data_IF_642444529150
#
_entry.id   IF_642444529150
#
_cell.length_a   1.000
_cell.length_b   1.000
_cell.length_c   1.000
_cell.angle_alpha   90.00
_cell.angle_beta   90.00
_cell.angle_gamma   90.00
#
_symmetry.space_group_name_H-M   'P 1'
#
loop_
_entity.id
_entity.type
_entity.pdbx_description
1 polymer ?
#
# COMPACT_ATOMS: atom_id res chain seq x y z
N UNK A 1 20.84 16.07 34.45
CA UNK A 1 20.30 14.66 33.93
C UNK A 1 19.81 14.78 32.50
N UNK A 2 20.03 13.64 31.93
CA UNK A 2 19.54 13.60 30.62
C UNK A 2 18.09 13.51 30.18
N UNK A 3 17.75 14.26 29.34
CA UNK A 3 16.61 14.77 29.09
C UNK A 3 15.66 13.07 29.10
N UNK A 4 14.80 12.66 29.08
CA UNK A 4 13.93 11.38 28.85
C UNK A 4 12.81 11.99 27.70
N UNK A 5 14.27 11.42 26.50
CA UNK A 5 13.08 11.60 25.69
C UNK A 5 11.65 10.94 25.91
N UNK A 6 10.60 12.17 25.50
CA UNK A 6 9.37 11.74 25.74
C UNK A 6 9.29 10.48 24.33
N UNK A 7 8.71 9.11 24.91
CA UNK A 7 8.19 7.87 23.91
C UNK A 7 7.85 8.27 22.93
N UNK A 8 8.43 7.90 21.73
CA UNK A 8 7.35 8.49 20.23
C UNK A 8 6.12 7.89 20.79
N UNK A 9 5.58 9.47 20.20
CA UNK A 9 3.80 9.15 19.92
C UNK A 9 3.69 7.98 19.30
N UNK A 10 2.76 7.09 20.24
CA UNK A 10 2.40 5.38 19.73
C UNK A 10 2.10 6.26 18.22
N UNK A 11 2.40 5.67 17.18
CA UNK A 11 1.73 6.15 15.98
C UNK A 11 0.62 5.52 15.77
N UNK A 12 -0.72 6.45 14.95
CA UNK A 12 -2.47 5.89 15.62
C UNK A 12 -2.11 4.52 15.49
N UNK A 13 -2.49 3.66 15.89
CA UNK A 13 -2.59 2.45 16.19
C UNK A 13 -3.27 2.29 14.93
N UNK A 14 -3.20 0.90 13.96
CA UNK A 14 -4.08 0.52 12.66
C UNK A 14 -5.34 -0.45 13.19
N UNK A 15 -5.88 0.53 14.01
CA UNK A 15 -7.24 -0.01 14.75
C UNK A 15 -7.97 0.32 13.73
N UNK A 16 -8.21 0.99 12.90
CA UNK A 16 -9.02 1.61 11.85
C UNK A 16 -9.06 1.50 10.77
N UNK A 17 -8.05 0.45 10.46
CA UNK A 17 -8.34 -0.65 9.56
C UNK A 17 -8.96 -1.87 9.49
N UNK A 18 -10.21 -1.81 8.82
CA UNK A 18 -10.87 -3.12 8.79
C UNK A 18 -9.90 -4.25 7.92
N UNK A 19 -10.56 -5.60 8.30
CA UNK A 19 -9.76 -6.47 7.73
C UNK A 19 -8.30 -7.08 8.40
N UNK A 20 -7.75 -5.98 9.14
CA UNK A 20 -6.38 -6.15 8.89
C UNK A 20 -5.68 -7.26 9.65
N UNK A 21 -5.11 -8.31 9.81
CA UNK A 21 -4.59 -9.51 10.54
C UNK A 21 -3.85 -8.65 11.55
N UNK A 22 -4.29 -9.47 13.01
CA UNK A 22 -4.44 -8.74 14.31
C UNK A 22 -2.85 -8.70 14.19
N UNK A 23 -1.64 -9.47 14.09
CA UNK A 23 -0.31 -9.21 14.23
C UNK A 23 0.52 -8.13 13.32
N UNK A 24 -0.64 -7.56 12.72
CA UNK A 24 -0.12 -6.65 11.46
C UNK A 24 -0.76 -5.04 12.46
N UNK A 25 -1.33 -4.84 13.38
CA UNK A 25 -1.78 -4.14 14.31
C UNK A 25 -0.37 -3.69 15.06
N UNK A 26 -0.15 -4.71 15.63
CA UNK A 26 1.47 -3.92 16.83
C UNK A 26 2.09 -3.21 15.69
N UNK A 27 2.60 -3.55 14.53
CA UNK A 27 3.64 -2.54 14.20
C UNK A 27 3.32 -0.88 13.98
N UNK A 28 4.17 -0.15 13.68
CA UNK A 28 4.21 0.91 14.13
C UNK A 28 3.46 1.57 12.29
N UNK A 29 2.79 2.61 12.19
CA UNK A 29 2.72 3.10 10.69
C UNK A 29 2.18 4.35 11.02
N UNK A 30 2.66 5.08 9.59
CA UNK A 30 2.34 6.61 9.52
C UNK A 30 1.28 6.93 9.37
N UNK A 31 0.79 8.42 8.87
CA UNK A 31 -0.25 8.50 8.63
C UNK A 31 -0.63 8.46 7.26
N UNK A 32 -1.64 8.37 6.89
CA UNK A 32 -2.60 8.19 5.54
C UNK A 32 -1.82 9.59 4.58
N UNK A 33 -1.30 9.01 3.71
CA UNK A 33 -0.82 10.13 2.71
C UNK A 33 -1.01 10.63 1.63
N UNK A 34 -1.46 11.47 0.67
CA UNK A 34 -2.07 11.22 -0.64
C UNK A 34 -0.78 11.06 -1.26
N UNK A 35 -0.93 10.35 -2.21
CA UNK A 35 -0.02 10.11 -3.80
C UNK A 35 -0.54 10.14 -4.98
N UNK A 36 -1.66 10.35 -5.14
CA UNK A 36 -2.40 10.42 -6.46
C UNK A 36 -4.13 10.79 -5.97
N UNK A 37 -4.18 11.35 -7.32
CA UNK A 37 -5.67 11.62 -6.93
C UNK A 37 -6.93 10.40 -6.63
N UNK A 38 -7.35 10.32 -5.64
CA UNK A 38 -7.93 9.48 -4.96
C UNK A 38 -7.86 8.05 -4.30
N UNK A 39 -6.09 8.71 -4.15
CA UNK A 39 -4.89 6.89 -3.95
C UNK A 39 -4.15 7.82 -2.40
N UNK A 40 -4.13 6.91 -1.58
CA UNK A 40 -3.42 7.42 -0.37
C UNK A 40 -2.94 6.22 -0.08
N UNK A 41 -1.10 6.17 0.72
CA UNK A 41 -0.61 5.12 0.84
C UNK A 41 -0.75 5.52 2.75
N UNK A 42 -0.17 4.03 3.31
CA UNK A 42 -0.23 4.05 4.29
C UNK A 42 1.29 3.87 4.24
N UNK A 43 3.08 4.14 5.07
CA UNK A 43 3.54 3.26 5.30
C UNK A 43 3.65 2.54 6.86
N UNK A 44 3.91 0.81 6.97
CA UNK A 44 3.76 0.52 7.58
C UNK A 44 5.22 -0.13 7.82
N UNK A 45 6.09 0.38 9.59
CA UNK A 45 7.51 0.39 9.42
C UNK A 45 7.75 -0.94 10.19
N UNK A 46 8.87 -1.89 9.27
CA UNK A 46 9.10 -3.12 9.83
C UNK A 46 10.16 -2.87 10.88
N UNK A 47 10.44 -3.69 11.92
CA UNK A 47 11.22 -3.42 13.20
C UNK A 47 13.00 -3.25 12.24
N UNK A 48 12.92 -4.14 11.57
CA UNK A 48 14.99 -3.85 11.01
C UNK A 48 14.86 -3.63 9.34
N UNK A 49 16.11 -2.90 9.51
CA UNK A 49 16.24 -2.61 7.80
C UNK A 49 15.82 -3.86 7.08
N UNK A 50 15.06 -3.58 5.78
CA UNK A 50 14.17 -4.17 4.99
C UNK A 50 15.17 -4.38 3.42
N UNK A 51 14.98 -4.96 2.57
CA UNK A 51 14.74 -4.95 0.99
C UNK A 51 12.95 -4.91 0.89
N UNK A 52 12.32 -5.35 1.77
CA UNK A 52 10.73 -5.52 1.41
C UNK A 52 10.21 -4.34 2.16
N UNK A 53 9.00 -3.72 1.59
CA UNK A 53 8.62 -3.03 1.71
C UNK A 53 6.93 -3.05 2.42
N UNK A 54 6.39 -2.62 3.23
CA UNK A 54 5.07 -3.12 3.52
C UNK A 54 3.91 -1.68 3.83
N UNK A 55 2.95 -1.54 3.19
CA UNK A 55 2.06 -0.60 3.14
C UNK A 55 0.94 -0.75 2.95
N UNK A 56 0.13 0.04 3.49
CA UNK A 56 -1.26 0.33 2.99
C UNK A 56 -1.83 0.80 2.14
N UNK A 57 -2.67 0.54 1.27
CA UNK A 57 -3.46 1.74 -0.39
C UNK A 57 -4.86 1.40 -0.22
N UNK A 58 -5.19 2.69 -0.23
CA UNK A 58 -6.46 2.70 -0.02
C UNK A 58 -6.79 3.52 -1.17
N UNK A 59 -7.50 3.38 -2.29
CA UNK A 59 -7.99 3.69 -3.14
C UNK A 59 -9.63 3.83 -3.25
N UNK A 60 -10.41 4.93 -3.89
CA UNK A 60 -11.58 5.28 -3.82
C UNK A 60 -11.99 4.22 -4.89
N UNK A 61 -13.53 3.90 -4.73
CA UNK A 61 -14.53 3.65 -5.95
C UNK A 61 -14.42 4.14 -7.45
N UNK A 62 -14.18 3.41 -8.34
CA UNK A 62 -13.78 4.04 -9.95
C UNK A 62 -12.19 4.53 -10.38
N UNK A 63 -11.55 4.39 -9.03
CA UNK A 63 -9.82 4.68 -9.35
C UNK A 63 -9.63 3.78 -10.34
N UNK A 64 -9.01 4.14 -11.35
CA UNK A 64 -8.00 3.48 -12.07
C UNK A 64 -6.67 3.48 -11.76
N UNK A 65 -6.00 2.59 -11.28
CA UNK A 65 -4.50 2.98 -10.82
C UNK A 65 -3.53 3.20 -11.65
N UNK A 66 -2.36 3.90 -11.44
CA UNK A 66 -1.52 4.80 -12.23
C UNK A 66 -0.82 3.39 -12.57
N UNK A 67 -0.66 3.03 -13.88
CA UNK A 67 0.76 2.07 -14.44
C UNK A 67 2.04 2.26 -14.05
N UNK A 68 2.49 0.99 -13.65
CA UNK A 68 3.65 0.76 -12.59
C UNK A 68 4.52 -0.65 -13.34
N UNK A 69 5.16 -0.59 -13.09
CA UNK A 69 6.14 -1.69 -13.01
C UNK A 69 7.20 -1.93 -12.10
N UNK A 70 7.53 -2.76 -11.24
CA UNK A 70 8.40 -2.79 -10.28
C UNK A 70 9.67 -4.16 -10.63
N UNK A 71 10.58 -4.30 -10.11
CA UNK A 71 11.72 -4.96 -10.30
C UNK A 71 11.97 -6.35 -9.18
N UNK A 72 10.79 -6.37 -8.62
CA UNK A 72 10.93 -7.12 -7.82
C UNK A 72 9.50 -7.85 -7.70
N UNK A 73 9.40 -8.97 -6.92
CA UNK A 73 7.95 -8.97 -6.87
C UNK A 73 6.97 -8.18 -5.90
N UNK A 74 5.68 -8.18 -6.41
CA UNK A 74 4.75 -7.73 -5.42
C UNK A 74 3.52 -8.80 -5.11
N UNK A 75 3.16 -8.78 -3.30
CA UNK A 75 1.57 -9.27 -3.10
C UNK A 75 0.85 -8.54 -2.68
N UNK A 76 -0.73 -8.26 -2.67
CA UNK A 76 -1.49 -7.76 -2.81
C UNK A 76 -2.63 -8.54 -2.05
N UNK A 77 -2.64 -7.93 -0.54
CA UNK A 77 -3.89 -8.75 -0.12
C UNK A 77 -5.19 -7.64 0.08
N UNK A 78 -6.43 -7.72 -0.56
CA UNK A 78 -7.21 -7.12 -0.59
C UNK A 78 -7.59 -7.30 1.35
N UNK A 79 -8.18 -6.30 1.42
CA UNK A 79 -9.00 -6.04 2.89
C UNK A 79 -10.34 -5.54 3.07
N UNK A 80 -10.56 -4.44 1.89
CA UNK A 80 -11.49 -4.14 1.55
C UNK A 80 -11.74 -3.79 0.83
N UNK A 81 -13.39 -3.70 0.08
CA UNK A 81 -13.35 -3.07 -1.40
C UNK A 81 -13.14 -4.83 -2.14
N UNK A 82 -12.86 -3.77 -3.68
CA UNK A 82 -12.61 -4.64 -4.65
C UNK A 82 -11.88 -4.02 -5.75
N UNK A 83 -11.04 -4.90 -6.66
CA UNK A 83 -10.20 -4.47 -7.96
C UNK A 83 -10.58 -5.19 -8.80
N UNK A 84 -10.16 -4.96 -9.92
CA UNK A 84 -10.29 -5.49 -11.20
C UNK A 84 -8.90 -5.87 -11.73
N UNK A 85 -8.37 -6.49 -12.26
CA UNK A 85 -7.31 -6.54 -12.85
C UNK A 85 -7.12 -7.79 -13.71
N UNK A 86 -6.09 -7.95 -15.10
CA UNK A 86 -5.76 -8.77 -15.87
C UNK A 86 -7.17 -9.77 -16.32
N UNK A 87 -8.35 -9.26 -16.04
CA UNK A 87 -9.50 -10.38 -16.60
C UNK A 87 -9.95 -11.29 -14.93
N UNK A 88 -9.04 -10.78 -13.65
CA UNK A 88 -9.56 -11.35 -12.69
C UNK A 88 -10.28 -10.16 -11.66
N UNK A 89 -10.97 -11.08 -10.76
CA UNK A 89 -11.71 -9.89 -9.76
C UNK A 89 -11.45 -10.43 -8.18
N UNK A 90 -10.62 -9.55 -7.99
CA UNK A 90 -9.96 -9.60 -6.57
C UNK A 90 -10.75 -8.76 -5.11
N UNK A 91 -11.61 -9.32 -4.07
CA UNK A 91 -12.29 -9.45 -3.28
C UNK A 91 -11.53 -9.25 -1.79
N UNK A 92 -12.01 -9.07 -0.67
CA UNK A 92 -11.58 -8.95 1.01
C UNK A 92 -11.11 -10.61 0.52
N UNK A 93 -9.68 -10.79 1.24
CA UNK A 93 -9.40 -11.56 1.12
C UNK A 93 -8.27 -12.41 0.24
N UNK A 94 -8.37 -12.05 -1.09
CA UNK A 94 -7.96 -12.67 -2.12
C UNK A 94 -6.21 -11.59 -2.32
N UNK A 95 -5.62 -12.48 -2.78
CA UNK A 95 -4.52 -12.10 -3.15
C UNK A 95 -4.05 -12.44 -4.41
N UNK A 96 -3.30 -11.08 -4.82
CA UNK A 96 -2.71 -10.70 -5.92
C UNK A 96 -1.16 -10.94 -6.08
N UNK A 97 -0.86 -11.54 -7.21
CA UNK A 97 0.78 -11.63 -6.67
C UNK A 97 1.30 -11.66 -7.82
N UNK A 98 2.02 -10.47 -8.45
CA UNK A 98 3.00 -9.81 -9.68
C UNK A 98 4.31 -10.48 -9.29
N UNK A 99 4.86 -10.32 -10.73
CA UNK A 99 6.66 -10.03 -10.68
C UNK A 99 6.62 -8.92 -11.40
N UNK A 100 7.93 -8.88 -11.64
CA UNK A 100 8.85 -7.67 -12.23
C UNK A 100 8.44 -7.20 -13.61
N UNK A 101 7.84 -8.23 -13.95
CA UNK A 101 7.40 -8.01 -15.79
C UNK A 101 6.14 -7.43 -16.19
N UNK A 102 4.90 -7.78 -15.31
CA UNK A 102 4.31 -6.97 -15.51
C UNK A 102 3.44 -5.65 -15.47
N UNK A 103 3.06 -5.20 -16.68
CA UNK A 103 2.44 -3.97 -16.77
C UNK A 103 1.18 -4.19 -15.38
N UNK A 104 0.56 -3.05 -14.61
CA UNK A 104 -0.63 -3.19 -13.99
C UNK A 104 -1.32 -2.53 -14.59
N UNK A 105 -2.40 -2.42 -15.15
CA UNK A 105 -4.15 -1.58 -14.93
C UNK A 105 -4.81 -1.93 -13.94
N UNK A 106 -5.54 -1.37 -13.20
CA UNK A 106 -6.04 -2.05 -11.67
C UNK A 106 -7.16 -1.06 -11.80
N UNK A 107 -8.63 -1.37 -11.75
CA UNK A 107 -9.94 -0.59 -11.97
C UNK A 107 -10.23 -0.94 -10.64
N UNK A 108 -10.91 0.24 -9.48
CA UNK A 108 -11.17 -0.40 -8.42
C UNK A 108 -13.04 -0.42 -8.67
N UNK A 109 -13.59 -1.66 -8.52
CA UNK A 109 -15.10 -1.95 -8.66
C UNK A 109 -15.66 -1.98 -7.90
N UNK A 110 -15.52 -1.73 -6.89
CA UNK A 110 -16.29 -1.45 -5.58
C UNK A 110 -17.05 -0.07 -5.39
N UNK A 111 -18.27 -0.46 -4.59
CA UNK A 111 -18.61 0.49 -4.03
C UNK A 111 -17.92 1.62 -2.65
N UNK A 112 -17.34 0.69 -1.79
CA UNK A 112 -16.60 1.17 -0.97
C UNK A 112 -15.01 1.38 -0.94
N UNK A 113 -14.42 1.86 0.01
CA UNK A 113 -12.70 2.23 -0.60
C UNK A 113 -12.00 0.87 -0.81
N UNK A 114 -11.30 0.54 -1.52
CA UNK A 114 -10.70 -0.53 -1.70
C UNK A 114 -9.16 -0.63 -0.87
N UNK A 115 -9.19 -0.78 0.17
CA UNK A 115 -7.86 -1.30 0.51
C UNK A 115 -7.27 -2.63 0.60
N UNK A 116 -5.88 -2.31 0.24
CA UNK A 116 -4.83 -3.59 0.35
C UNK A 116 -3.78 -3.26 1.20
N UNK A 117 -3.44 -4.36 2.02
CA UNK A 117 -1.94 -4.47 2.29
C UNK A 117 -0.88 -5.30 1.39
N UNK A 118 0.25 -4.20 1.28
CA UNK A 118 1.06 -4.87 -0.53
C UNK A 118 2.49 -5.13 0.42
N UNK A 119 2.84 -5.97 0.40
CA UNK A 119 4.46 -6.44 0.53
C UNK A 119 5.41 -6.37 -0.91
N UNK A 120 5.94 -5.65 -0.63
CA UNK A 120 6.91 -5.76 -2.11
C UNK A 120 8.51 -5.60 -2.44
N UNK A 121 9.07 -6.00 -2.88
CA UNK A 121 10.76 -6.17 -2.94
C UNK A 121 10.93 -5.43 -4.05
N UNK A 122 12.08 -4.68 -4.25
CA UNK A 122 12.44 -3.94 -5.70
C UNK A 122 12.14 -2.58 -5.23
N UNK A 123 12.55 -1.85 -6.37
CA UNK A 123 11.80 -0.40 -6.60
C UNK A 123 10.56 -0.69 -7.24
N UNK A 124 9.37 0.23 -7.23
CA UNK A 124 8.25 0.58 -8.06
C UNK A 124 9.03 1.46 -9.00
N UNK A 125 8.32 1.28 -10.27
CA UNK A 125 8.64 2.71 -10.87
C UNK A 125 7.29 3.08 -11.60
N UNK A 126 7.12 4.14 -11.13
CA UNK A 126 5.64 4.72 -11.78
C UNK A 126 6.08 5.68 -13.22
N UNK A 127 4.91 4.65 -14.57
CA UNK A 127 4.58 5.16 -15.58
C UNK A 127 4.04 7.16 -15.52
N UNK A 128 4.77 7.46 -16.22
CA UNK A 128 3.84 9.03 -17.00
C UNK A 128 4.92 9.86 -15.97
N UNK A 129 4.40 10.71 -16.31
CA UNK A 129 4.73 12.23 -15.59
C UNK A 129 4.45 12.87 -13.91
N UNK A 130 3.43 11.83 -13.80
CA UNK A 130 2.73 12.36 -12.05
C UNK A 130 3.43 11.33 -11.59
N UNK A 131 3.41 10.02 -12.33
CA UNK A 131 3.89 9.18 -11.78
C UNK A 131 5.59 8.88 -11.07
N UNK A 132 6.04 9.78 -11.86
CA UNK A 132 7.42 9.86 -11.74
C UNK A 132 8.01 10.83 -10.24
N UNK A 133 6.97 12.03 -10.20
CA UNK A 133 6.90 13.00 -9.64
C UNK A 133 6.50 12.16 -8.40
N UNK A 134 5.71 11.36 -8.09
CA UNK A 134 5.31 10.75 -6.96
C UNK A 134 6.11 9.74 -6.23
N UNK A 135 6.94 9.57 -7.08
CA UNK A 135 8.19 7.69 -7.09
C UNK A 135 8.68 7.99 -5.73
N UNK A 136 9.39 9.09 -5.17
CA UNK A 136 10.28 9.48 -4.05
C UNK A 136 9.44 9.31 -2.96
N UNK A 137 7.88 9.37 -2.86
CA UNK A 137 6.53 9.30 -1.92
C UNK A 137 6.63 7.79 -1.77
N UNK A 138 7.00 7.08 -2.69
CA UNK A 138 6.40 5.24 -2.36
C UNK A 138 7.67 4.86 -2.01
N UNK A 139 9.15 5.37 -2.18
CA UNK A 139 10.39 4.80 -1.87
C UNK A 139 10.27 5.34 -0.74
N UNK A 140 9.86 4.35 0.50
CA UNK A 140 9.92 4.57 1.91
C UNK A 140 11.45 3.99 2.34
#
# INVERSE_FOLDING_TARGET
LPSIASPPRRAAGLTDVPGLPHFVREYPAGPWRWIAPKVHLRPIQLPEASSTRVFLLKSRPGTKMIEHTHTGFEMSCVLTGSFVHAGGHFGPGDFDLGDGDDDHEIMIDSQDDCICLIAMQGDLKLNGMIGRLLQPLIRM
#
